data_IF_379803233635
#
_entry.id   IF_379803233635
#
_cell.length_a   1.000
_cell.length_b   1.000
_cell.length_c   1.000
_cell.angle_alpha   90.00
_cell.angle_beta   90.00
_cell.angle_gamma   90.00
#
_symmetry.space_group_name_H-M   'P 1'
#
loop_
_entity.id
_entity.type
_entity.pdbx_description
1 polymer ?
#
# COMPACT_ATOMS: atom_id res chain seq x y z
N UNK A 1 8.54 -10.58 9.04
CA UNK A 1 9.16 -8.80 8.66
C UNK A 1 9.93 -8.45 9.09
N UNK A 2 9.40 -8.04 10.05
CA UNK A 2 10.78 -7.65 11.06
C UNK A 2 11.47 -7.80 11.56
N UNK A 3 11.54 -9.17 12.26
CA UNK A 3 12.15 -10.10 12.83
C UNK A 3 13.52 -10.11 11.82
N UNK A 4 13.12 -10.60 10.11
CA UNK A 4 14.06 -11.44 9.20
C UNK A 4 15.00 -9.82 8.94
N UNK A 5 14.66 -8.77 8.79
CA UNK A 5 15.01 -7.54 8.88
C UNK A 5 16.24 -7.58 10.02
N UNK A 6 15.52 -7.27 11.42
CA UNK A 6 16.67 -7.37 11.96
C UNK A 6 17.80 -8.85 12.37
N UNK A 7 17.44 -9.64 11.98
CA UNK A 7 17.87 -10.86 12.01
C UNK A 7 19.09 -10.88 10.69
N UNK A 8 18.47 -10.36 9.57
CA UNK A 8 19.27 -10.46 8.04
C UNK A 8 19.86 -9.46 7.48
N UNK A 9 19.46 -8.59 8.27
CA UNK A 9 20.23 -6.90 7.60
C UNK A 9 20.75 -6.45 8.59
N UNK A 10 20.51 -6.11 9.83
CA UNK A 10 20.73 -5.46 10.86
C UNK A 10 22.02 -6.10 12.07
N UNK A 11 21.82 -7.18 12.27
CA UNK A 11 22.59 -7.87 13.08
C UNK A 11 24.03 -7.95 12.71
N UNK A 12 25.13 -8.31 13.87
CA UNK A 12 26.51 -8.04 13.65
C UNK A 12 26.94 -8.58 12.12
N UNK A 13 27.02 -9.44 11.89
CA UNK A 13 27.18 -10.28 10.49
C UNK A 13 26.15 -10.02 9.45
N UNK A 14 25.12 -9.26 9.53
CA UNK A 14 24.01 -8.95 8.79
C UNK A 14 24.64 -8.17 7.71
N UNK A 15 23.44 -8.53 6.17
CA UNK A 15 23.78 -7.58 4.98
C UNK A 15 24.44 -6.22 5.19
N UNK A 16 24.17 -5.86 5.86
CA UNK A 16 24.11 -4.06 6.28
C UNK A 16 25.95 -4.16 6.92
N UNK A 17 26.20 -4.96 7.03
CA UNK A 17 27.79 -4.95 7.50
C UNK A 17 28.68 -5.31 6.14
N UNK A 18 28.25 -5.44 4.99
CA UNK A 18 28.69 -5.56 3.65
C UNK A 18 28.48 -4.32 2.92
N UNK A 19 27.23 -3.21 3.15
CA UNK A 19 27.47 -2.10 1.98
C UNK A 19 27.60 -0.90 2.88
N UNK A 20 28.24 -0.40 1.26
CA UNK A 20 29.01 0.83 1.56
C UNK A 20 27.85 2.05 2.22
N UNK A 21 28.16 2.61 3.06
CA UNK A 21 26.64 3.92 4.42
C UNK A 21 25.89 4.64 2.98
N UNK A 22 26.69 5.04 2.27
CA UNK A 22 25.77 6.13 1.23
C UNK A 22 25.10 5.38 0.34
N UNK A 23 25.07 4.09 0.19
CA UNK A 23 23.98 3.39 -0.74
C UNK A 23 23.13 2.78 -0.27
N UNK A 24 22.76 2.76 0.98
CA UNK A 24 21.89 1.82 1.90
C UNK A 24 20.76 2.35 1.84
N UNK A 25 19.70 1.84 0.98
CA UNK A 25 18.29 1.99 1.04
C UNK A 25 17.43 0.42 1.19
N UNK A 26 16.37 1.07 1.51
CA UNK A 26 15.13 -0.26 2.09
C UNK A 26 14.09 -0.16 1.36
N UNK A 27 13.71 -0.61 0.06
CA UNK A 27 12.69 -0.56 -0.36
C UNK A 27 11.37 -1.13 0.30
N UNK A 28 10.49 -1.13 0.65
CA UNK A 28 9.36 -1.44 1.04
C UNK A 28 7.98 -1.47 0.25
N UNK A 29 7.25 -2.68 0.46
CA UNK A 29 6.36 -2.59 -0.44
C UNK A 29 5.68 -3.72 0.53
N UNK A 30 4.25 -2.99 0.69
CA UNK A 30 3.51 -3.40 1.81
C UNK A 30 2.92 -5.05 1.60
N UNK A 31 2.60 -6.47 2.04
CA UNK A 31 2.00 -7.33 1.85
C UNK A 31 0.44 -7.60 2.19
N UNK A 32 -0.23 -8.02 1.33
CA UNK A 32 -1.97 -7.65 0.87
C UNK A 32 -2.57 -8.82 2.44
N UNK A 33 -1.79 -9.67 2.77
CA UNK A 33 -2.07 -10.46 3.74
C UNK A 33 -2.07 -10.08 5.23
N UNK A 34 -1.79 -8.90 5.25
CA UNK A 34 -1.78 -7.73 6.53
C UNK A 34 -2.56 -6.60 7.13
N UNK A 35 -3.62 -6.52 5.33
CA UNK A 35 -4.63 -4.96 5.67
C UNK A 35 -5.93 -5.47 6.66
N UNK A 36 -5.85 -6.67 7.12
CA UNK A 36 -6.97 -6.93 8.07
C UNK A 36 -7.35 -6.28 10.04
N UNK A 37 -5.91 -5.79 9.85
CA UNK A 37 -5.55 -5.32 10.76
C UNK A 37 -4.79 -3.69 10.86
N UNK A 38 -5.23 -2.59 10.13
CA UNK A 38 -4.52 -1.72 9.41
C UNK A 38 -3.97 -0.56 10.65
N UNK A 39 -4.01 -0.59 11.89
CA UNK A 39 -3.50 0.15 12.95
C UNK A 39 -2.04 -0.51 13.44
N UNK A 40 -2.22 -1.99 13.46
CA UNK A 40 -0.96 -2.95 14.01
C UNK A 40 -0.02 -2.98 12.93
N UNK A 41 -0.96 -2.68 10.90
CA UNK A 41 0.18 -3.29 10.29
C UNK A 41 0.96 -2.07 10.26
N UNK A 42 0.34 -0.64 10.55
CA UNK A 42 1.05 0.91 10.21
C UNK A 42 2.33 1.01 11.36
N UNK A 43 1.95 0.60 12.51
CA UNK A 43 2.98 0.02 13.46
C UNK A 43 3.71 -0.90 13.37
N UNK A 44 4.05 -1.60 12.86
CA UNK A 44 4.93 -2.76 12.52
C UNK A 44 6.14 -2.43 11.28
N UNK A 45 4.85 -1.21 10.04
CA UNK A 45 6.22 -0.44 8.98
C UNK A 45 6.34 0.71 9.77
N UNK A 46 5.98 1.24 10.64
CA UNK A 46 6.90 2.25 11.50
C UNK A 46 8.10 2.49 12.18
N UNK A 47 7.99 0.69 13.08
CA UNK A 47 9.13 0.36 13.75
C UNK A 47 10.31 0.05 13.03
N UNK A 48 9.82 -0.78 11.53
CA UNK A 48 10.59 -1.11 10.50
C UNK A 48 11.47 -0.11 9.90
N UNK A 49 10.75 0.80 10.07
CA UNK A 49 11.26 2.51 9.61
C UNK A 49 12.04 2.97 10.31
N UNK A 50 11.89 3.07 12.03
CA UNK A 50 12.50 3.82 12.71
C UNK A 50 14.12 2.86 13.00
N UNK A 51 13.46 1.32 12.63
CA UNK A 51 15.33 0.52 12.74
C UNK A 51 15.66 0.82 11.55
N UNK A 52 15.59 0.69 10.45
CA UNK A 52 16.36 1.33 9.29
C UNK A 52 16.94 2.18 9.43
N UNK A 53 15.91 3.35 9.51
CA UNK A 53 16.41 4.98 9.87
C UNK A 53 17.76 4.65 10.74
N UNK A 54 17.61 4.40 11.79
CA UNK A 54 18.61 4.39 13.04
C UNK A 54 19.66 3.54 12.77
N UNK A 55 19.92 2.78 11.97
CA UNK A 55 20.81 2.46 11.12
C UNK A 55 21.48 3.14 10.08
N UNK A 56 21.41 4.13 9.95
CA UNK A 56 21.24 5.32 8.26
C UNK A 56 20.75 4.49 6.92
N UNK A 57 19.79 3.60 7.07
CA UNK A 57 19.62 3.20 5.82
C UNK A 57 18.07 4.06 5.47
N UNK A 58 17.88 4.82 4.09
CA UNK A 58 16.64 5.60 3.79
C UNK A 58 15.77 4.56 3.58
N UNK A 59 14.38 4.69 3.59
CA UNK A 59 13.13 4.40 3.10
C UNK A 59 12.50 4.68 1.76
N UNK A 60 12.12 3.97 0.94
CA UNK A 60 11.72 3.87 0.05
C UNK A 60 10.12 2.98 -0.05
N UNK A 61 9.11 4.04 0.23
CA UNK A 61 7.90 3.06 0.88
C UNK A 61 6.90 2.55 -0.43
N UNK A 62 6.51 1.60 -0.81
CA UNK A 62 5.17 1.48 -2.44
C UNK A 62 4.04 1.34 -1.01
N UNK A 63 3.04 1.76 -1.16
CA UNK A 63 1.68 1.65 -1.43
C UNK A 63 1.30 0.80 -2.02
N UNK A 64 -0.01 0.16 -1.18
CA UNK A 64 -0.05 -1.08 -1.50
C UNK A 64 -1.11 -1.31 -2.77
N UNK A 65 -0.91 -2.16 -4.01
CA UNK A 65 -1.10 -2.15 -5.18
C UNK A 65 -2.87 -1.87 -5.21
N UNK A 66 -3.51 -1.25 -5.95
CA UNK A 66 -5.29 -2.02 -6.57
C UNK A 66 -5.40 -3.36 -6.28
N UNK A 67 -5.93 -4.12 -5.69
CA UNK A 67 -6.15 -5.78 -5.76
C UNK A 67 -7.69 -5.74 -5.19
N UNK A 68 -7.86 -6.88 -5.84
CA UNK A 68 -9.80 -7.57 -5.84
C UNK A 68 -10.38 -7.34 -6.89
N UNK A 69 -10.97 -8.45 -6.52
CA UNK A 69 -12.38 -8.67 -7.95
C UNK A 69 -13.86 -8.52 -7.14
N UNK A 70 -14.54 -7.91 -7.87
CA UNK A 70 -16.38 -7.73 -7.54
C UNK A 70 -16.62 -9.68 -7.92
N UNK A 71 -16.23 -10.31 -8.34
CA UNK A 71 -16.69 -11.64 -8.46
C UNK A 71 -16.34 -12.42 -7.63
N UNK A 72 -14.78 -12.22 -6.95
CA UNK A 72 -14.50 -13.08 -5.82
C UNK A 72 -15.25 -12.79 -4.29
N UNK A 73 -15.90 -13.51 -3.92
CA UNK A 73 -16.16 -13.64 -2.57
C UNK A 73 -15.80 -12.77 -1.58
N UNK A 74 -14.71 -13.06 -0.90
CA UNK A 74 -14.18 -11.95 -0.22
C UNK A 74 -14.00 -10.69 -0.55
N UNK A 75 -14.49 -10.37 -1.93
CA UNK A 75 -14.71 -8.52 -2.00
C UNK A 75 -16.21 -8.23 -2.58
N UNK A 76 -17.46 -8.79 -2.35
CA UNK A 76 -18.18 -8.71 -2.14
C UNK A 76 -18.94 -7.90 -0.84
N UNK A 77 -19.82 -6.94 -1.65
CA UNK A 77 -21.08 -6.03 -0.17
C UNK A 77 -19.98 -4.88 0.59
N UNK A 78 -20.34 -5.15 1.54
CA UNK A 78 -19.87 -4.40 2.65
C UNK A 78 -18.43 -4.91 3.23
N UNK A 79 -18.40 -5.98 3.10
CA UNK A 79 -16.92 -6.71 3.06
C UNK A 79 -15.85 -6.13 2.30
N UNK A 80 -16.20 -5.88 1.40
CA UNK A 80 -15.53 -5.02 0.36
C UNK A 80 -14.71 -3.61 0.65
N UNK A 81 -16.08 -2.96 1.07
CA UNK A 81 -15.75 -1.84 1.74
C UNK A 81 -14.92 -1.77 3.00
N UNK A 82 -15.24 -3.05 3.96
CA UNK A 82 -14.44 -2.95 5.31
C UNK A 82 -12.78 -3.23 4.98
N UNK A 83 -12.38 -4.20 3.52
CA UNK A 83 -11.13 -4.30 3.62
C UNK A 83 -10.79 -3.14 2.53
N UNK A 84 -11.13 -2.53 1.71
CA UNK A 84 -11.04 -0.95 1.11
C UNK A 84 -10.78 0.03 2.05
N UNK A 85 -11.44 0.23 2.92
CA UNK A 85 -11.39 1.32 4.47
C UNK A 85 -9.53 0.72 4.98
N UNK A 86 -9.70 -0.92 5.29
CA UNK A 86 -8.32 -0.54 5.96
C UNK A 86 -6.92 -1.00 4.75
N UNK A 87 -6.90 -1.50 3.48
CA UNK A 87 -6.11 -0.85 2.74
C UNK A 87 -6.05 0.70 2.63
N UNK A 88 -6.62 1.61 2.05
CA UNK A 88 -6.78 3.05 2.75
C UNK A 88 -5.92 3.56 3.81
N UNK A 89 -6.43 3.08 4.87
CA UNK A 89 -5.94 3.56 6.32
C UNK A 89 -4.01 3.36 5.89
N UNK A 90 -3.53 2.11 5.75
CA UNK A 90 -2.51 1.39 5.18
C UNK A 90 -1.59 2.36 4.09
N UNK A 91 -2.31 2.66 3.21
CA UNK A 91 -1.72 3.45 2.14
C UNK A 91 -1.05 4.93 2.73
N UNK A 92 -2.75 5.59 3.43
CA UNK A 92 -2.33 6.79 4.05
C UNK A 92 -1.67 7.08 4.78
N UNK A 93 -0.99 6.37 5.63
CA UNK A 93 0.15 5.80 6.64
C UNK A 93 1.15 5.92 5.43
N UNK A 94 1.50 5.42 4.81
CA UNK A 94 3.02 5.23 4.38
C UNK A 94 3.12 6.52 3.06
N UNK A 95 1.76 6.73 2.91
CA UNK A 95 1.99 8.54 2.28
C UNK A 95 2.24 9.67 3.49
N UNK A 96 2.16 9.34 4.69
CA UNK A 96 2.63 10.47 5.78
C UNK A 96 1.00 11.44 5.51
N UNK A 97 -0.06 10.78 5.29
CA UNK A 97 -1.38 11.46 5.46
C UNK A 97 -2.54 11.54 6.58
N UNK A 98 -2.32 10.36 7.62
CA UNK A 98 -2.41 10.14 9.39
C UNK A 98 -1.77 10.69 9.84
N UNK A 99 -2.10 11.54 10.86
CA UNK A 99 -1.40 11.53 11.83
C UNK A 99 -1.46 10.08 13.12
N UNK A 100 0.05 10.38 13.85
CA UNK A 100 -0.02 9.17 14.56
C UNK A 100 -1.10 7.81 15.07
N UNK A 101 -1.94 9.31 15.72
CA UNK A 101 -3.05 9.20 16.53
C UNK A 101 -4.05 7.97 15.56
N UNK A 102 -4.35 8.67 14.35
CA UNK A 102 -4.86 8.33 13.22
C UNK A 102 -4.30 6.60 12.83
N UNK A 103 -2.92 6.87 12.67
CA UNK A 103 -2.78 5.63 12.21
C UNK A 103 -2.57 4.36 13.31
N UNK A 104 -1.83 4.73 14.53
CA UNK A 104 -2.04 4.02 15.35
C UNK A 104 -2.77 3.34 16.51
N UNK A 105 -3.94 4.36 16.42
CA UNK A 105 -5.44 4.15 16.99
C UNK A 105 -5.45 4.58 18.26
N UNK A 106 -6.56 4.32 19.09
CA UNK A 106 -6.31 4.76 21.04
C UNK A 106 -5.51 3.59 21.47
N UNK A 107 -4.92 2.54 20.71
CA UNK A 107 -4.14 1.47 21.29
C UNK A 107 -2.38 1.89 21.83
N UNK A 108 -2.25 2.95 21.08
CA UNK A 108 -0.87 3.16 20.47
C UNK A 108 -0.21 2.99 22.08
N UNK A 109 -0.81 2.87 23.27
CA UNK A 109 0.15 2.33 24.30
C UNK A 109 -0.03 3.66 25.12
N UNK A 110 0.45 3.29 26.21
CA UNK A 110 0.74 4.33 27.66
C UNK A 110 1.70 4.73 27.53
N UNK A 111 2.92 5.18 26.54
CA UNK A 111 4.30 5.09 26.03
C UNK A 111 4.62 6.29 25.10
N UNK A 112 3.21 7.00 24.09
CA UNK A 112 3.43 7.84 23.40
C UNK A 112 2.57 8.56 23.78
N UNK A 113 3.13 9.97 24.12
CA UNK A 113 2.15 11.14 24.20
C UNK A 113 1.02 11.21 22.88
N UNK A 114 -0.39 11.61 22.81
CA UNK A 114 -0.90 12.32 21.88
C UNK A 114 -0.38 13.21 21.02
N UNK A 115 0.79 13.22 20.68
CA UNK A 115 1.55 13.77 19.64
C UNK A 115 0.54 14.08 18.33
N UNK A 116 0.52 15.49 17.79
CA UNK A 116 -0.13 14.89 17.20
C UNK A 116 1.11 15.16 15.60
N UNK A 117 2.33 14.91 15.86
CA UNK A 117 3.70 15.13 15.27
C UNK A 117 3.94 13.54 14.86
N UNK A 118 4.69 13.53 13.76
CA UNK A 118 5.29 11.84 14.16
C UNK A 118 6.73 12.23 14.59
N UNK A 119 7.02 11.43 15.13
CA UNK A 119 8.50 11.36 15.50
C UNK A 119 9.41 10.60 14.47
N UNK A 120 10.58 11.08 14.63
CA UNK A 120 11.84 11.12 13.56
C UNK A 120 11.85 9.71 13.31
N UNK A 121 11.71 9.52 12.24
CA UNK A 121 11.88 7.97 11.30
C UNK A 121 10.65 7.31 11.45
N UNK A 122 9.78 7.40 12.10
CA UNK A 122 8.35 6.81 11.75
C UNK A 122 7.45 6.89 10.49
N UNK A 123 8.24 7.76 9.65
CA UNK A 123 7.61 7.57 7.81
C UNK A 123 8.62 7.32 6.97
N UNK A 124 8.73 6.35 6.04
CA UNK A 124 9.29 6.55 5.02
C UNK A 124 9.94 8.04 4.52
N UNK A 125 11.55 7.77 3.68
CA UNK A 125 11.76 8.77 3.15
C UNK A 125 11.18 9.52 2.21
N UNK A 126 10.54 8.45 1.41
CA UNK A 126 10.02 8.41 0.11
C UNK A 126 8.27 7.86 0.06
N UNK A 127 7.59 8.34 0.31
CA UNK A 127 5.65 7.09 -0.57
C UNK A 127 5.69 7.28 -1.53
N UNK A 128 5.43 6.06 -2.22
CA UNK A 128 4.97 6.32 -3.54
C UNK A 128 3.74 5.70 -3.69
N UNK A 129 2.87 6.14 -4.23
CA UNK A 129 0.73 5.98 -4.16
C UNK A 129 1.01 4.93 -5.49
N UNK A 130 0.96 3.83 -5.22
CA UNK A 130 0.47 2.92 -6.03
C UNK A 130 -0.66 2.83 -6.42
N UNK A 131 -1.87 2.59 -4.93
CA UNK A 131 -3.09 2.64 -4.81
C UNK A 131 -3.87 3.86 -5.97
N UNK A 132 -3.54 5.01 -5.51
CA UNK A 132 -4.09 6.00 -6.33
C UNK A 132 -3.38 5.97 -7.61
N UNK A 133 -3.20 5.47 -8.28
CA UNK A 133 -2.47 5.48 -10.12
C UNK A 133 -3.32 4.90 -10.91
N UNK A 134 -3.01 4.85 -12.21
CA UNK A 134 -3.45 4.19 -13.20
C UNK A 134 -3.97 2.79 -13.46
N UNK A 135 -3.43 1.71 -12.39
CA UNK A 135 -3.34 0.35 -11.76
C UNK A 135 -4.71 0.37 -11.43
N UNK A 136 -5.86 1.27 -11.29
CA UNK A 136 -6.64 1.18 -10.80
C UNK A 136 -8.03 1.13 -11.74
N UNK A 137 -8.97 0.30 -12.16
CA UNK A 137 -10.06 -0.26 -12.89
C UNK A 137 -10.62 1.18 -13.25
N UNK A 138 -11.45 2.33 -12.27
CA UNK A 138 -11.39 3.44 -12.38
C UNK A 138 -12.92 3.48 -13.00
N UNK A 139 -13.32 4.54 -13.24
CA UNK A 139 -14.70 5.48 -13.95
C UNK A 139 -15.27 4.09 -14.85
N UNK A 140 -14.58 3.08 -15.83
CA UNK A 140 -14.88 2.42 -16.74
C UNK A 140 -15.63 1.14 -16.15
N UNK A 141 -15.79 0.74 -14.44
CA UNK A 141 -16.14 -0.40 -13.92
C UNK A 141 -17.57 0.49 -13.25
N UNK A 142 -18.58 0.16 -13.51
CA UNK A 142 -19.90 0.48 -13.33
C UNK A 142 -19.81 0.33 -11.63
N UNK A 143 -20.97 1.14 -11.06
CA UNK A 143 -20.98 1.04 -9.75
C UNK A 143 -22.05 -0.30 -9.50
N UNK A 144 -22.12 -0.77 -7.87
CA UNK A 144 -23.06 -2.02 -7.71
C UNK A 144 -23.88 -1.34 -7.20
N UNK A 145 -25.16 -2.15 -7.69
CA UNK A 145 -26.87 -1.73 -7.50
C UNK A 145 -26.70 -1.47 -6.03
N UNK A 146 -28.05 -0.43 -6.01
CA UNK A 146 -27.52 0.31 -5.08
C UNK A 146 -28.95 -0.34 -3.87
N UNK A 147 -30.12 -0.53 -4.15
CA UNK A 147 -30.59 -1.64 -3.76
C UNK A 147 -30.45 -2.74 -2.98
N UNK A 148 -29.68 -3.48 -3.35
CA UNK A 148 -29.23 -5.05 -2.49
C UNK A 148 -28.10 -4.47 -1.49
N UNK A 149 -27.42 -2.61 -1.42
CA UNK A 149 -26.34 -2.59 -0.27
C UNK A 149 -27.60 -1.96 0.53
N UNK A 150 -28.24 -0.78 0.17
CA UNK A 150 -29.32 -0.38 0.99
C UNK A 150 -29.82 -1.43 2.03
N UNK A 151 -30.36 -2.52 1.31
CA UNK A 151 -31.13 -3.10 2.05
C UNK A 151 -30.42 -4.20 2.92
N UNK A 152 -28.90 -4.49 2.94
CA UNK A 152 -28.57 -5.08 3.52
C UNK A 152 -27.57 -4.25 4.87
N UNK A 153 -27.67 -3.00 4.72
CA UNK A 153 -27.34 -1.81 5.62
C UNK A 153 -27.11 -2.27 7.24
N UNK A 154 -28.54 -2.97 7.50
CA UNK A 154 -28.71 -3.30 8.68
C UNK A 154 -27.91 -4.79 9.72
N UNK A 155 -28.05 -5.40 8.89
CA UNK A 155 -26.96 -6.71 8.80
C UNK A 155 -25.20 -6.10 8.66
N UNK A 156 -24.98 -5.00 7.94
CA UNK A 156 -23.29 -4.60 8.15
C UNK A 156 -22.81 -4.75 9.12
N UNK A 157 -21.23 -4.56 8.67
CA UNK A 157 -20.35 -4.36 9.50
C UNK A 157 -20.68 -2.59 10.17
N UNK A 158 -21.23 -2.05 9.32
CA UNK A 158 -21.44 -0.53 9.68
C UNK A 158 -22.66 0.12 10.24
N UNK A 159 -23.29 -1.12 10.75
CA UNK A 159 -25.31 -0.66 11.04
C UNK A 159 -24.56 0.21 12.31
N UNK A 160 -23.99 0.70 12.96
CA UNK A 160 -23.66 1.68 14.04
C UNK A 160 -23.47 2.29 13.58
N UNK A 161 -23.08 3.44 12.49
CA UNK A 161 -22.59 4.45 11.56
C UNK A 161 -24.01 4.76 10.85
N UNK A 162 -25.57 4.90 11.24
CA UNK A 162 -26.56 5.31 10.75
C UNK A 162 -26.76 6.20 10.27
N UNK A 163 -26.16 7.43 10.76
CA UNK A 163 -25.93 8.69 10.32
C UNK A 163 -25.41 8.79 9.00
N UNK A 164 -24.00 7.55 8.88
CA UNK A 164 -23.31 7.78 7.56
C UNK A 164 -23.74 6.79 6.44
N UNK A 165 -24.96 6.34 6.64
CA UNK A 165 -25.47 4.95 5.72
C UNK A 165 -25.53 5.55 4.53
N UNK A 166 -25.89 6.76 3.74
CA UNK A 166 -25.79 6.91 2.30
C UNK A 166 -23.97 7.38 1.74
N UNK A 167 -23.26 7.94 2.78
CA UNK A 167 -22.25 7.96 2.22
C UNK A 167 -21.00 6.46 2.34
N UNK A 168 -21.75 5.29 3.04
CA UNK A 168 -21.19 4.52 3.18
C UNK A 168 -21.77 3.63 1.90
N UNK A 169 -22.97 3.73 1.54
CA UNK A 169 -23.76 3.04 0.40
C UNK A 169 -23.34 3.48 -0.79
N UNK A 170 -22.81 4.92 -0.98
CA UNK A 170 -21.91 5.39 -2.01
C UNK A 170 -20.76 4.81 -1.96
N UNK A 171 -19.85 5.22 -0.85
CA UNK A 171 -18.55 4.08 -1.13
C UNK A 171 -18.85 2.87 -1.44
N UNK A 172 -19.25 1.77 -0.89
CA UNK A 172 -19.67 0.46 -0.99
C UNK A 172 -19.86 0.27 -2.45
N UNK A 173 -20.91 0.87 -3.47
CA UNK A 173 -21.03 1.03 -5.19
C UNK A 173 -19.97 1.32 -5.64
N UNK A 174 -19.03 2.12 -4.93
CA UNK A 174 -17.90 2.64 -6.06
C UNK A 174 -16.74 1.35 -5.40
N UNK A 175 -16.62 0.25 -4.70
CA UNK A 175 -15.44 -0.50 -4.47
C UNK A 175 -14.53 -1.05 -5.66
N UNK A 176 -15.44 -1.47 -6.56
CA UNK A 176 -14.81 -2.11 -7.72
C UNK A 176 -14.04 -1.30 -8.50
N UNK A 177 -14.49 -0.32 -8.38
CA UNK A 177 -13.50 1.35 -9.61
C UNK A 177 -12.41 1.14 -8.47
N UNK A 178 -11.78 1.02 -7.54
CA UNK A 178 -10.19 0.99 -6.64
C UNK A 178 -9.58 -0.38 -6.80
N UNK A 179 -10.74 -1.55 -7.88
CA UNK A 179 -9.63 -2.66 -7.71
C UNK A 179 -8.53 -2.53 -8.92
N UNK A 180 -7.79 -3.43 -8.83
CA UNK A 180 -6.83 -3.66 -10.23
C UNK A 180 -7.55 -3.92 -11.94
N UNK A 181 -7.33 -3.16 -12.47
CA UNK A 181 -7.57 -3.09 -13.87
C UNK A 181 -7.86 -4.29 -14.40
N UNK A 182 -8.47 -4.82 -15.06
CA UNK A 182 -8.12 -6.31 -15.72
C UNK A 182 -7.17 -6.72 -16.69
N UNK A 183 -6.74 -5.31 -17.08
CA UNK A 183 -5.60 -5.12 -17.63
C UNK A 183 -4.17 -5.13 -17.76
N UNK A 184 -4.15 -4.97 -16.50
CA UNK A 184 -3.23 -5.16 -15.78
C UNK A 184 -2.72 -6.53 -14.53
N UNK A 185 -3.83 -7.43 -14.64
CA UNK A 185 -4.14 -8.39 -14.15
C UNK A 185 -3.08 -9.66 -14.56
N UNK A 186 -2.68 -10.64 -13.72
CA UNK A 186 -1.99 -11.78 -13.95
C UNK A 186 -2.62 -12.81 -14.14
N UNK A 187 -2.36 -13.75 -13.41
CA UNK A 187 -2.84 -15.17 -13.30
C UNK A 187 -3.72 -14.64 -11.58
N UNK A 188 -4.34 -13.82 -11.12
CA UNK A 188 -5.26 -13.48 -10.33
C UNK A 188 -5.43 -12.01 -10.52
N UNK A 189 -6.66 -11.13 -9.32
CA UNK A 189 -6.49 -10.12 -9.20
C UNK A 189 -6.00 -9.33 -8.34
N UNK A 190 -4.73 -9.94 -7.98
CA UNK A 190 -3.97 -9.24 -6.80
C UNK A 190 -2.86 -8.77 -7.12
N UNK A 191 -2.25 -9.97 -8.20
CA UNK A 191 -0.87 -9.97 -9.21
C UNK A 191 -0.84 -8.92 -10.34
N UNK A 192 0.30 -7.96 -10.44
CA UNK A 192 0.09 -7.49 -11.53
C UNK A 192 0.80 -8.10 -12.48
N UNK A 193 0.59 -8.10 -13.97
CA UNK A 193 1.33 -8.22 -14.95
C UNK A 193 2.43 -7.53 -15.48
N UNK A 194 2.72 -7.85 -16.88
CA UNK A 194 4.24 -7.42 -17.22
C UNK A 194 3.63 -5.58 -17.23
N UNK A 195 2.78 -5.37 -17.98
CA UNK A 195 2.37 -3.72 -18.10
C UNK A 195 2.17 -3.36 -16.93
N UNK A 196 1.60 -4.30 -15.81
CA UNK A 196 1.45 -3.34 -14.40
C UNK A 196 2.79 -2.81 -13.57
N UNK A 197 3.88 -4.31 -13.92
CA UNK A 197 4.88 -3.82 -12.99
C UNK A 197 5.68 -2.70 -13.96
N UNK A 198 5.39 -2.78 -15.71
CA UNK A 198 5.76 -1.51 -16.00
C UNK A 198 5.62 -0.48 -15.30
N UNK A 199 3.86 -0.30 -14.95
CA UNK A 199 3.62 0.86 -14.77
C UNK A 199 4.13 1.43 -13.00
N UNK A 200 4.27 0.30 -12.37
CA UNK A 200 4.94 0.40 -11.00
C UNK A 200 6.12 0.85 -10.97
N UNK A 201 7.03 -0.14 -11.87
CA UNK A 201 8.27 0.72 -11.81
C UNK A 201 8.77 2.03 -12.65
N UNK A 202 7.47 2.41 -13.81
CA UNK A 202 7.77 3.73 -13.37
C UNK A 202 7.52 4.94 -13.19
N UNK A 203 6.11 5.16 -12.38
CA UNK A 203 5.85 5.10 -10.82
C UNK A 203 7.05 5.44 -9.47
N UNK A 204 7.76 4.38 -9.33
CA UNK A 204 9.24 4.34 -8.60
C UNK A 204 10.34 5.29 -9.13
N UNK A 205 10.22 4.98 -10.25
CA UNK A 205 11.52 5.69 -11.05
C UNK A 205 10.93 7.47 -11.01
N UNK A 206 9.90 7.73 -11.36
CA UNK A 206 9.05 9.10 -10.91
C UNK A 206 9.65 9.65 -9.33
N UNK A 207 9.72 8.99 -8.54
CA UNK A 207 10.66 9.43 -6.74
C UNK A 207 11.43 8.89 -6.55
N UNK A 208 12.51 7.97 -7.93
CA UNK A 208 13.57 7.25 -7.13
C UNK A 208 14.57 8.46 -6.47
N UNK A 209 15.02 7.99 -5.65
CA UNK A 209 16.81 9.19 -5.52
C UNK A 209 17.72 8.90 -6.39
N UNK A 210 17.73 10.46 -6.76
CA UNK A 210 18.78 10.70 -8.03
C UNK A 210 20.11 9.94 -7.96
N UNK A 211 20.73 9.55 -6.76
CA UNK A 211 21.56 8.26 -6.39
C UNK A 211 21.41 6.89 -6.93
N UNK A 212 19.61 6.94 -7.51
CA UNK A 212 19.88 5.51 -8.57
C UNK A 212 20.10 5.47 -9.73
N UNK A 213 19.71 6.52 -10.24
CA UNK A 213 20.16 7.50 -11.93
C UNK A 213 19.55 6.63 -12.51
N UNK A 214 18.12 6.65 -11.91
CA UNK A 214 16.95 5.76 -12.94
C UNK A 214 16.76 6.32 -14.19
N UNK A 215 16.44 5.79 -15.16
CA UNK A 215 16.59 6.18 -16.68
C UNK A 215 14.71 6.06 -16.68
N UNK A 216 13.72 6.82 -16.59
CA UNK A 216 12.35 6.47 -16.51
C UNK A 216 11.84 6.16 -17.72
N UNK A 217 12.69 6.86 -18.98
CA UNK A 217 12.41 6.89 -20.24
C UNK A 217 12.89 5.32 -21.01
N UNK A 218 13.63 5.03 -20.36
CA UNK A 218 14.13 3.66 -20.65
C UNK A 218 13.35 2.05 -19.94
N UNK A 219 12.49 2.37 -18.76
CA UNK A 219 11.31 1.98 -18.45
C UNK A 219 10.21 1.72 -19.26
N UNK A 220 9.74 2.81 -19.23
CA UNK A 220 8.36 3.12 -19.76
C UNK A 220 8.27 2.35 -21.10
N UNK A 221 9.35 2.73 -22.28
CA UNK A 221 9.72 1.65 -23.46
C UNK A 221 10.44 0.03 -23.30
N UNK A 222 10.47 -0.30 -21.86
CA UNK A 222 11.41 -1.62 -21.74
C UNK A 222 10.21 -2.81 -21.92
N UNK A 223 10.49 -3.98 -22.75
CA UNK A 223 10.08 -5.22 -22.65
C UNK A 223 10.35 -6.26 -22.23
N UNK A 224 9.42 -6.76 -21.26
CA UNK A 224 9.44 -7.57 -20.56
C UNK A 224 9.03 -9.02 -21.36
N UNK A 225 10.02 -9.66 -21.72
CA UNK A 225 9.47 -11.07 -22.26
C UNK A 225 10.36 -12.55 -21.47
N UNK A 226 9.13 -12.94 -20.93
CA UNK A 226 8.80 -14.27 -20.30
C UNK A 226 10.00 -14.02 -18.85
N UNK A 227 9.58 -13.16 -18.54
CA UNK A 227 10.06 -12.85 -16.97
C UNK A 227 11.21 -11.85 -17.24
N UNK A 228 12.11 -11.96 -18.15
CA UNK A 228 13.18 -11.02 -18.58
C UNK A 228 12.76 -9.29 -19.10
N UNK A 229 13.29 -8.65 -18.63
CA UNK A 229 13.44 -7.02 -18.95
C UNK A 229 14.33 -6.60 -19.83
N UNK A 230 14.05 -6.51 -20.68
CA UNK A 230 15.27 -5.85 -21.65
C UNK A 230 14.84 -4.27 -22.40
N UNK A 231 15.73 -3.29 -22.37
CA UNK A 231 15.42 -2.32 -22.65
C UNK A 231 14.86 -1.92 -24.16
N UNK A 232 13.59 -1.29 -24.27
CA UNK A 232 13.48 -1.24 -25.15
C UNK A 232 13.99 -0.40 -26.68
N UNK A 233 14.32 -0.50 -27.23
CA UNK A 233 15.56 0.10 -28.45
C UNK A 233 14.38 0.68 -29.13
#
# INVERSE_FOLDING_TARGET
>A
MLQNFREGVLAPDGLLAHMPADHRWLIVQGGLNSVWLPQATSRSLSRLFVDAHDAGIAVVALSLTPWGDGADSRFVGWKALRLHQATAHVVDFVMGRLSPAQAFGARSGRSQPASLDWLSGQLPKVGIDLWNSDLRAGTAVPLRAEAELADSFSSSPFRKRSQDRDALVAAARAVDRQFLAARFRSFDHAHPNTAGHRLIAALVCQHAPAVWACDCDAIRRAEWKRGKVSAGL
#
